data_IF_799531029055
#
_entry.id   IF_799531029055
#
_cell.length_a   1.000
_cell.length_b   1.000
_cell.length_c   1.000
_cell.angle_alpha   90.00
_cell.angle_beta   90.00
_cell.angle_gamma   90.00
#
_symmetry.space_group_name_H-M   'P 1'
#
loop_
_entity.id
_entity.type
_entity.pdbx_description
1 polymer ?
#
# COMPACT_ATOMS: atom_id res chain seq x y z
N UNK A 1 -13.92 -0.19 -19.54
CA UNK A 1 -14.64 -1.04 -19.04
C UNK A 1 -13.53 -1.23 -18.13
N UNK A 2 -13.64 -0.21 -16.87
CA UNK A 2 -12.58 0.41 -15.81
C UNK A 2 -12.58 0.40 -14.60
N UNK A 3 -11.02 -0.56 -14.28
CA UNK A 3 -10.44 -0.11 -12.85
C UNK A 3 -11.44 -0.56 -11.56
N UNK A 4 -12.70 -0.11 -11.52
CA UNK A 4 -13.62 -0.35 -10.20
C UNK A 4 -14.17 -1.08 -10.58
N UNK A 5 -14.75 -1.63 -12.07
CA UNK A 5 -15.13 -2.97 -12.07
C UNK A 5 -14.84 -3.80 -11.22
N UNK A 6 -13.13 -4.42 -11.48
CA UNK A 6 -12.43 -4.95 -11.47
C UNK A 6 -12.51 -5.32 -10.04
N UNK A 7 -12.53 -4.38 -9.37
CA UNK A 7 -12.98 -4.21 -7.33
C UNK A 7 -13.90 -5.63 -7.15
N UNK A 8 -14.91 -5.41 -7.81
CA UNK A 8 -16.12 -5.69 -7.45
C UNK A 8 -16.25 -7.46 -8.01
N UNK A 9 -15.29 -7.67 -9.09
CA UNK A 9 -14.72 -8.97 -8.92
C UNK A 9 -13.81 -9.91 -9.34
N UNK A 10 -13.61 -9.14 -8.06
CA UNK A 10 -12.28 -10.01 -7.23
C UNK A 10 -12.46 -10.91 -5.96
N UNK A 11 -11.79 -11.93 -6.72
CA UNK A 11 -11.96 -13.14 -5.53
C UNK A 11 -11.96 -12.69 -3.88
N UNK A 12 -12.56 -13.32 -3.07
CA UNK A 12 -12.70 -12.55 -1.31
C UNK A 12 -11.14 -13.46 -0.82
N UNK A 13 -9.89 -14.02 -1.69
CA UNK A 13 -8.92 -14.06 -1.01
C UNK A 13 -7.85 -12.78 -0.90
N UNK A 14 -7.53 -12.86 0.62
CA UNK A 14 -6.41 -12.13 1.47
C UNK A 14 -5.47 -12.69 0.84
N UNK A 15 -4.13 -11.54 0.07
CA UNK A 15 -3.04 -11.38 0.00
C UNK A 15 -1.96 -10.62 1.23
N UNK A 16 -2.61 -9.60 1.73
CA UNK A 16 -1.97 -8.66 2.55
C UNK A 16 -2.43 -8.62 4.42
N UNK A 17 -3.03 -10.08 4.51
CA UNK A 17 -3.72 -10.35 5.83
C UNK A 17 -2.22 -10.09 6.93
N UNK A 18 -0.96 -10.35 6.77
CA UNK A 18 -0.46 -10.22 7.54
C UNK A 18 -0.53 -8.67 8.24
N UNK A 19 -0.08 -7.62 6.78
CA UNK A 19 -0.73 -6.46 7.76
C UNK A 19 -1.71 -5.94 8.01
N UNK A 20 -3.28 -6.65 7.50
CA UNK A 20 -3.87 -6.33 7.78
C UNK A 20 -4.22 -6.76 9.63
N UNK A 21 -3.94 -7.85 9.81
CA UNK A 21 -3.90 -8.01 11.21
C UNK A 21 -2.69 -7.40 12.31
N UNK A 22 -1.80 -6.85 12.09
CA UNK A 22 -0.84 -5.75 12.40
C UNK A 22 -1.31 -4.44 12.80
N UNK A 23 -2.12 -4.29 12.04
CA UNK A 23 -2.86 -2.60 11.63
C UNK A 23 -4.37 -3.20 12.73
N UNK A 24 -4.73 -4.37 13.03
CA UNK A 24 -5.68 -4.32 13.59
C UNK A 24 -5.45 -4.32 15.55
N UNK A 25 -4.00 -4.99 15.62
CA UNK A 25 -3.73 -4.93 16.75
C UNK A 25 -3.17 -3.25 17.04
N UNK A 26 -3.04 -2.62 16.16
CA UNK A 26 -2.97 -0.78 16.71
C UNK A 26 -4.25 -0.70 17.20
N UNK A 27 -5.69 -1.21 17.31
CA UNK A 27 -6.65 -0.22 17.25
C UNK A 27 -6.78 0.88 18.42
N UNK A 28 -6.16 0.72 19.16
CA UNK A 28 -5.89 1.86 20.33
C UNK A 28 -5.00 2.72 19.83
N UNK A 29 -4.69 3.13 18.56
CA UNK A 29 -3.57 3.71 17.80
C UNK A 29 -5.10 5.20 17.77
N UNK A 30 -4.71 6.54 18.03
CA UNK A 30 -5.39 7.65 17.27
C UNK A 30 -6.03 7.21 15.60
N UNK A 31 -4.89 6.97 15.28
CA UNK A 31 -4.48 6.99 13.89
C UNK A 31 -5.20 5.81 13.13
N UNK A 32 -5.93 4.61 14.17
CA UNK A 32 -6.27 4.05 13.09
C UNK A 32 -6.80 3.44 12.38
N UNK A 33 -8.05 4.15 12.24
CA UNK A 33 -9.12 4.25 11.02
C UNK A 33 -8.51 4.42 9.66
N UNK A 34 -7.03 5.66 9.84
CA UNK A 34 -6.60 6.06 8.62
C UNK A 34 -5.55 4.73 8.55
N UNK A 35 -4.84 3.95 8.92
CA UNK A 35 -4.18 3.31 8.34
C UNK A 35 -4.54 1.75 8.17
N UNK A 36 -6.28 1.49 8.99
CA UNK A 36 -6.76 0.50 8.56
C UNK A 36 -7.78 0.37 6.97
N UNK A 37 -8.03 1.88 7.06
CA UNK A 37 -8.49 2.31 5.78
C UNK A 37 -7.13 2.13 4.58
N UNK A 38 -6.11 2.81 4.50
CA UNK A 38 -5.15 2.78 3.68
C UNK A 38 -4.73 1.09 3.44
N UNK A 39 -4.85 0.60 4.63
CA UNK A 39 -4.26 -0.89 4.09
C UNK A 39 -5.39 -1.63 3.39
N UNK A 40 -6.45 -1.58 3.47
CA UNK A 40 -7.68 -2.11 2.93
C UNK A 40 -7.65 -1.80 1.19
N UNK A 41 -7.17 -0.63 0.94
CA UNK A 41 -7.19 -0.22 -0.22
C UNK A 41 -6.27 -0.54 -1.12
N UNK A 42 -5.20 -0.90 -0.24
CA UNK A 42 -3.94 -1.34 -0.91
C UNK A 42 -4.29 -2.93 -0.60
N UNK A 43 -4.89 -3.78 0.06
CA UNK A 43 -5.27 -5.22 -0.21
C UNK A 43 -6.20 -5.20 -1.58
N UNK A 44 -7.29 -4.32 -1.71
CA UNK A 44 -8.37 -4.07 -2.60
C UNK A 44 -7.43 -3.75 -3.98
N UNK A 45 -6.29 -3.18 -3.91
CA UNK A 45 -5.58 -2.60 -5.25
C UNK A 45 -4.57 -4.24 -5.56
N UNK A 46 -4.23 -4.64 -4.98
CA UNK A 46 -3.39 -5.91 -5.15
C UNK A 46 -4.06 -7.08 -5.53
N UNK A 47 -5.22 -6.84 -4.74
CA UNK A 47 -5.75 -8.37 -5.13
C UNK A 47 -6.56 -8.02 -6.84
N UNK A 48 -6.93 -7.08 -7.48
CA UNK A 48 -7.11 -6.82 -9.13
C UNK A 48 -5.74 -7.13 -9.76
N UNK A 49 -4.79 -6.22 -9.37
CA UNK A 49 -3.51 -7.07 -10.29
C UNK A 49 -3.03 -8.02 -10.05
N UNK A 50 -3.10 -8.71 -9.08
CA UNK A 50 -3.23 -9.85 -9.36
C UNK A 50 -3.94 -11.37 -9.92
N UNK A 51 -5.31 -10.77 -10.00
CA UNK A 51 -6.30 -11.31 -10.87
C UNK A 51 -6.18 -11.09 -12.00
N UNK A 52 -6.25 -9.87 -12.45
CA UNK A 52 -6.19 -9.24 -13.77
C UNK A 52 -4.86 -8.55 -14.23
N UNK A 53 -4.03 -9.85 -15.06
CA UNK A 53 -2.76 -8.82 -15.28
C UNK A 53 -2.84 -8.07 -16.27
N UNK A 54 -3.90 -7.91 -17.43
CA UNK A 54 -4.25 -6.86 -17.96
C UNK A 54 -4.39 -5.59 -17.40
N UNK A 55 -5.01 -5.37 -16.13
CA UNK A 55 -4.80 -4.11 -15.32
C UNK A 55 -3.92 -3.52 -14.94
N UNK A 56 -2.58 -4.80 -15.13
CA UNK A 56 -1.40 -3.88 -14.41
C UNK A 56 -0.91 -2.96 -14.95
N UNK A 57 -1.25 -1.73 -13.83
CA UNK A 57 -0.29 -0.63 -14.64
C UNK A 57 -0.35 0.82 -13.70
N UNK A 58 0.49 1.71 -13.24
CA UNK A 58 1.28 2.36 -12.26
C UNK A 58 -0.22 3.46 -11.81
N UNK A 59 -1.11 3.76 -12.84
CA UNK A 59 -2.36 3.84 -12.18
C UNK A 59 -3.15 4.02 -11.29
N UNK A 60 -3.29 2.76 -11.07
CA UNK A 60 -3.30 1.94 -9.83
C UNK A 60 -2.61 2.20 -8.60
N UNK A 61 -1.67 2.85 -8.74
CA UNK A 61 -1.04 3.89 -7.63
C UNK A 61 -1.25 4.87 -7.33
N UNK A 62 -1.37 5.52 -7.69
CA UNK A 62 -2.10 6.86 -8.48
C UNK A 62 -3.30 7.09 -7.47
N UNK A 63 -4.56 6.49 -8.22
CA UNK A 63 -5.39 6.57 -7.43
C UNK A 63 -5.66 5.30 -5.70
N UNK A 64 -4.52 4.61 -5.39
CA UNK A 64 -4.52 4.18 -3.97
C UNK A 64 -4.45 5.64 -3.31
N UNK A 65 -3.16 6.83 -3.73
CA UNK A 65 -2.86 7.60 -3.17
C UNK A 65 -3.72 8.85 -3.21
N UNK A 66 -4.78 8.55 -3.98
CA UNK A 66 -5.88 9.58 -4.25
C UNK A 66 -6.44 9.28 -3.39
N UNK A 67 -7.50 7.86 -2.67
CA UNK A 67 -8.14 7.42 -1.78
C UNK A 67 -7.51 7.36 -0.68
N UNK A 68 -6.36 7.52 -0.06
CA UNK A 68 -5.87 7.88 0.83
C UNK A 68 -5.45 9.12 1.47
N UNK A 69 -5.93 10.26 0.95
CA UNK A 69 -5.69 11.37 0.79
C UNK A 69 -6.73 12.12 1.80
N UNK A 70 -7.87 11.77 1.14
CA UNK A 70 -8.97 12.39 0.58
C UNK A 70 -10.53 12.10 1.78
N UNK A 71 -10.54 10.36 1.78
CA UNK A 71 -11.83 10.32 2.41
C UNK A 71 -12.02 9.77 3.94
N UNK A 72 -10.86 9.08 4.64
CA UNK A 72 -11.12 8.84 6.02
C UNK A 72 -10.17 9.28 6.74
N UNK A 73 -8.91 10.11 6.27
CA UNK A 73 -8.13 10.21 6.83
C UNK A 73 -6.75 10.82 6.22
N UNK A 74 -5.74 11.60 6.47
CA UNK A 74 -4.65 11.79 5.35
C UNK A 74 -3.63 10.80 6.45
N UNK A 75 -3.44 9.96 4.76
CA UNK A 75 -2.03 8.83 5.53
C UNK A 75 -0.62 9.81 5.03
N UNK A 76 -1.16 10.75 3.68
CA UNK A 76 0.35 10.84 3.41
C UNK A 76 0.99 12.13 4.34
N UNK A 77 0.04 12.63 5.10
CA UNK A 77 0.15 13.61 6.49
C UNK A 77 0.89 12.78 7.30
N UNK A 78 0.44 12.04 7.57
CA UNK A 78 1.46 10.69 8.74
C UNK A 78 2.60 10.36 8.64
N UNK A 79 2.46 10.20 6.79
CA UNK A 79 4.26 9.67 6.57
C UNK A 79 4.93 11.67 6.10
N UNK A 80 4.55 12.38 5.86
CA UNK A 80 5.28 13.68 5.89
C UNK A 80 5.51 14.41 7.77
N UNK A 81 6.97 13.97 8.12
CA UNK A 81 7.37 14.77 8.66
C UNK A 81 8.75 14.32 9.74
N UNK A 82 8.93 14.46 10.62
CA UNK A 82 10.23 14.05 11.51
C UNK A 82 9.65 13.33 12.50
N UNK A 83 8.56 13.12 12.46
CA UNK A 83 7.67 11.81 13.68
C UNK A 83 6.55 11.21 12.48
N UNK A 84 7.39 11.13 11.86
CA UNK A 84 6.48 9.71 10.49
C UNK A 84 5.60 8.63 11.79
N UNK A 85 4.45 8.30 11.50
CA UNK A 85 3.63 7.49 11.74
C UNK A 85 4.39 5.93 11.40
N UNK A 86 4.80 5.15 12.18
CA UNK A 86 5.67 3.93 11.92
C UNK A 86 4.57 3.12 10.97
N UNK A 87 3.02 3.08 11.75
CA UNK A 87 2.48 1.91 10.94
C UNK A 87 1.98 2.40 9.91
N UNK A 88 1.83 4.27 9.25
CA UNK A 88 1.82 4.27 8.19
C UNK A 88 2.79 4.56 7.27
N UNK A 89 3.74 4.46 7.56
CA UNK A 89 5.39 3.90 7.01
C UNK A 89 5.18 2.44 6.54
N UNK A 90 4.74 1.92 7.29
CA UNK A 90 4.66 0.06 7.06
C UNK A 90 3.80 0.06 5.72
N UNK A 91 2.73 0.70 5.54
CA UNK A 91 1.40 0.68 4.97
C UNK A 91 1.87 1.22 3.59
N UNK A 92 2.62 2.36 3.54
CA UNK A 92 3.16 3.01 2.58
C UNK A 92 4.48 2.07 1.96
N UNK A 93 5.03 1.40 2.55
CA UNK A 93 6.23 0.93 1.86
C UNK A 93 5.60 -0.29 1.31
N UNK A 94 4.90 -1.39 2.22
CA UNK A 94 4.19 -2.31 1.36
C UNK A 94 3.60 -1.77 0.02
N UNK A 95 3.13 -0.07 -0.61
CA UNK A 95 2.51 0.46 -1.93
C UNK A 95 3.70 0.49 -2.39
N UNK A 96 5.02 1.01 -2.01
CA UNK A 96 6.10 0.68 -2.28
C UNK A 96 6.83 -0.55 -3.67
N UNK A 97 6.63 -1.39 -2.74
CA UNK A 97 6.58 -2.82 -3.50
C UNK A 97 5.75 -3.29 -4.29
N UNK A 98 4.29 -2.80 -3.89
CA UNK A 98 3.66 -3.00 -5.33
C UNK A 98 3.54 -2.49 -6.38
N UNK A 99 4.37 -0.65 -6.24
CA UNK A 99 4.12 -0.40 -7.65
C UNK A 99 5.58 -0.68 -7.95
N UNK A 100 6.93 -1.09 -7.98
CA UNK A 100 7.72 -1.39 -8.04
C UNK A 100 7.37 -2.39 -8.68
N UNK A 101 6.67 -3.55 -8.89
CA UNK A 101 6.73 -4.80 -9.64
C UNK A 101 5.36 -4.18 -10.94
N UNK A 102 5.05 -3.56 -11.16
CA UNK A 102 4.06 -2.92 -11.98
C UNK A 102 5.38 -2.62 -13.49
N UNK A 103 4.67 -3.15 -14.90
CA UNK A 103 5.98 -2.59 -15.50
C UNK A 103 6.24 -1.05 -15.74
N UNK A 104 7.41 -1.29 -15.20
CA UNK A 104 8.58 0.05 -15.56
C UNK A 104 8.06 0.84 -16.22
N UNK A 105 8.20 2.42 -16.50
CA UNK A 105 8.05 3.26 -17.34
C UNK A 105 9.13 3.76 -17.48
N UNK A 106 9.88 4.39 -18.52
CA UNK A 106 11.06 5.29 -18.53
C UNK A 106 11.22 6.21 -17.43
N UNK A 107 10.33 6.88 -17.38
CA UNK A 107 10.46 7.57 -15.69
C UNK A 107 10.16 6.99 -14.42
N UNK A 108 9.44 6.14 -14.11
CA UNK A 108 9.14 5.28 -12.52
C UNK A 108 10.51 4.35 -12.05
N UNK A 109 11.24 3.76 -13.12
CA UNK A 109 11.90 2.93 -12.36
C UNK A 109 12.88 3.64 -11.23
N UNK A 110 13.42 4.58 -11.08
CA UNK A 110 14.62 5.28 -10.23
C UNK A 110 13.69 5.93 -9.12
N UNK A 111 12.16 6.32 -9.80
CA UNK A 111 11.48 6.75 -8.96
C UNK A 111 10.70 6.17 -8.01
N UNK A 112 10.14 5.46 -8.01
CA UNK A 112 9.93 3.92 -7.13
C UNK A 112 10.98 3.22 -6.23
N UNK A 113 11.99 3.25 -6.52
CA UNK A 113 13.02 2.83 -5.94
C UNK A 113 13.08 3.24 -4.63
N UNK A 114 13.37 4.94 -4.94
CA UNK A 114 13.67 5.95 -3.96
C UNK A 114 12.74 6.01 -3.04
N UNK A 115 11.69 5.88 -3.47
CA UNK A 115 10.50 5.90 -2.44
C UNK A 115 10.39 4.89 -1.26
N UNK A 116 10.56 3.43 -2.08
CA UNK A 116 11.04 2.62 -1.25
C UNK A 116 11.75 2.25 -0.31
N UNK A 117 13.12 2.98 -0.53
CA UNK A 117 14.19 2.74 0.07
C UNK A 117 14.06 3.97 1.18
N UNK A 118 13.81 4.83 0.74
CA UNK A 118 13.67 6.25 1.71
C UNK A 118 12.51 5.42 2.70
N UNK A 119 11.57 5.02 2.32
CA UNK A 119 10.46 4.60 3.32
C UNK A 119 10.67 3.55 4.32
N UNK A 120 11.42 2.78 3.62
CA UNK A 120 11.70 1.58 4.64
C UNK A 120 13.21 1.97 5.24
N UNK A 121 13.85 2.64 4.85
CA UNK A 121 14.67 3.33 5.66
C UNK A 121 14.30 4.44 6.85
N UNK A 122 12.83 4.86 7.16
CA UNK A 122 12.91 5.58 8.35
C UNK A 122 12.06 4.69 9.06
N UNK A 123 11.38 3.74 8.76
CA UNK A 123 10.96 2.73 9.80
C UNK A 123 12.20 2.26 10.95
N UNK A 124 11.67 2.37 12.53
CA UNK A 124 12.07 1.70 13.29
C UNK A 124 12.26 0.08 13.29
N UNK A 125 13.34 -0.50 13.75
CA UNK A 125 13.86 -1.88 13.94
C UNK A 125 12.40 -2.82 14.18
N UNK A 126 11.39 -2.22 15.34
CA UNK A 126 10.57 -3.51 14.97
C UNK A 126 9.56 -3.26 13.89
N UNK A 127 8.81 -2.00 13.21
CA UNK A 127 8.37 -2.00 11.93
C UNK A 127 8.65 -2.38 10.60
N UNK A 128 10.07 -2.44 10.95
CA UNK A 128 10.88 -3.16 9.89
C UNK A 128 10.35 -4.60 9.64
N UNK A 129 9.99 -5.02 10.82
CA UNK A 129 9.82 -6.87 10.56
C UNK A 129 8.53 -7.03 10.49
N UNK A 130 7.72 -6.16 9.89
CA UNK A 130 6.18 -6.01 9.86
C UNK A 130 6.43 -6.15 7.88
N UNK A 131 7.33 -5.74 7.58
CA UNK A 131 7.67 -5.80 6.01
C UNK A 131 7.88 -6.68 5.45
N UNK A 132 6.86 -7.92 4.54
CA UNK A 132 7.19 -8.83 4.52
C UNK A 132 7.50 -9.06 2.68
N UNK A 133 7.71 -10.46 2.17
CA UNK A 133 7.45 -10.17 1.00
C UNK A 133 6.46 -10.57 0.39
N UNK A 134 5.47 -9.79 -0.60
CA UNK A 134 4.56 -10.17 -1.20
C UNK A 134 4.54 -11.54 -2.20
N UNK A 135 3.17 -11.97 -1.68
CA UNK A 135 2.94 -13.18 -2.80
C UNK A 135 3.55 -12.95 -4.39
N UNK A 136 3.95 -13.72 -4.71
CA UNK A 136 4.06 -13.71 -6.59
C UNK A 136 2.81 -13.61 -7.21
N UNK A 137 2.75 -12.55 -8.17
CA UNK A 137 1.34 -12.17 -9.01
C UNK A 137 1.41 -13.87 -9.83
N UNK A 138 0.10 -14.75 -9.47
CA UNK A 138 0.11 -15.86 -10.96
C UNK A 138 0.03 -15.18 -12.58
#
# INVERSE_FOLDING_TARGET
MGMLADRERTSKKQYLSTLLTRIRETESNEHYETYLHAAKELEATFAVLAEFPESRDIFHGFLWISNVSDHRGDLIALIQGRNASQEALVVYTYFCKIIQRLPARWWSEKWVRGLKDGAFASLDEEHRTWVVELPSWA
#
